data_IF_599363240767
#
_entry.id   IF_599363240767
#
_cell.length_a   1.000
_cell.length_b   1.000
_cell.length_c   1.000
_cell.angle_alpha   90.00
_cell.angle_beta   90.00
_cell.angle_gamma   90.00
#
_symmetry.space_group_name_H-M   'P 1'
#
loop_
_entity.id
_entity.type
_entity.pdbx_description
1 polymer ?
#
# COMPACT_ATOMS: atom_id res chain seq x y z
N UNK A 1 -45.16 34.78 -42.30
CA UNK A 1 -45.48 33.00 -43.21
C UNK A 1 -44.49 32.77 -44.33
N UNK A 2 -43.55 32.09 -43.95
CA UNK A 2 -44.25 30.30 -44.00
C UNK A 2 -42.40 29.53 -43.05
N UNK A 3 -42.72 28.78 -41.75
CA UNK A 3 -42.76 27.34 -41.52
C UNK A 3 -41.86 27.19 -41.99
N UNK A 4 -41.27 26.40 -40.93
CA UNK A 4 -39.83 25.47 -40.86
C UNK A 4 -40.60 24.49 -39.35
N UNK A 5 -39.54 23.26 -39.68
CA UNK A 5 -39.81 21.90 -39.07
C UNK A 5 -40.90 20.77 -39.03
N UNK A 6 -40.20 19.94 -39.93
CA UNK A 6 -41.15 18.79 -40.02
C UNK A 6 -40.30 17.81 -38.91
N UNK A 7 -40.36 17.28 -38.30
CA UNK A 7 -40.04 15.94 -37.74
C UNK A 7 -39.56 14.82 -38.62
N UNK A 8 -38.71 13.70 -37.88
CA UNK A 8 -38.36 12.60 -37.62
C UNK A 8 -38.33 11.64 -38.83
N UNK A 9 -37.23 10.75 -38.45
CA UNK A 9 -36.87 9.24 -38.20
C UNK A 9 -35.89 9.02 -38.57
N UNK A 10 -35.38 7.37 -37.82
CA UNK A 10 -36.04 6.86 -37.44
C UNK A 10 -35.06 5.35 -37.61
N UNK A 11 -35.32 4.12 -37.02
CA UNK A 11 -34.56 3.36 -37.43
C UNK A 11 -33.38 2.52 -36.39
N UNK A 12 -32.98 1.50 -36.03
CA UNK A 12 -33.59 0.25 -36.45
C UNK A 12 -33.48 -0.34 -34.20
N UNK A 13 -34.23 -1.05 -34.05
CA UNK A 13 -35.38 -2.67 -34.34
C UNK A 13 -34.36 -3.55 -34.27
N UNK A 14 -34.92 -4.79 -32.97
CA UNK A 14 -35.43 -5.90 -33.28
C UNK A 14 -35.40 -6.18 -32.12
N UNK A 15 -37.32 -6.43 -31.49
CA UNK A 15 -37.57 -7.90 -31.35
C UNK A 15 -37.14 -8.83 -30.59
N UNK A 16 -37.21 -9.03 -29.49
CA UNK A 16 -39.40 -9.66 -30.10
C UNK A 16 -39.65 -10.07 -28.42
N UNK A 17 -41.25 -10.14 -28.43
CA UNK A 17 -42.42 -9.97 -27.38
C UNK A 17 -42.81 -11.32 -27.37
N UNK A 18 -43.55 -12.01 -26.49
CA UNK A 18 -44.18 -12.84 -26.12
C UNK A 18 -44.60 -12.69 -24.68
N UNK A 19 -45.89 -12.92 -24.18
CA UNK A 19 -46.49 -12.50 -22.88
C UNK A 19 -46.85 -13.73 -22.34
N UNK A 20 -47.28 -13.65 -21.15
CA UNK A 20 -48.61 -14.25 -20.50
C UNK A 20 -48.40 -14.58 -19.13
N UNK A 21 -48.60 -14.08 -18.01
CA UNK A 21 -50.14 -14.13 -17.12
C UNK A 21 -50.57 -12.75 -16.13
N UNK A 22 -51.88 -12.78 -16.18
CA UNK A 22 -52.75 -11.09 -16.26
C UNK A 22 -52.50 -11.26 -14.97
N UNK A 23 -52.67 -10.12 -14.20
CA UNK A 23 -53.70 -8.61 -13.45
C UNK A 23 -53.29 -8.73 -12.16
N UNK A 24 -53.22 -7.66 -11.26
CA UNK A 24 -53.36 -6.71 -10.15
C UNK A 24 -53.60 -5.05 -10.94
N UNK A 25 -54.85 -4.91 -10.33
CA UNK A 25 -55.15 -3.41 -11.16
C UNK A 25 -54.19 -2.37 -10.37
N UNK A 26 -54.21 -1.58 -10.99
CA UNK A 26 -53.98 -0.20 -10.78
C UNK A 26 -52.97 0.75 -9.86
N UNK A 27 -51.56 0.15 -10.18
CA UNK A 27 -50.51 0.99 -9.59
C UNK A 27 -50.09 2.32 -10.30
N UNK A 28 -50.11 3.32 -9.93
CA UNK A 28 -49.57 4.41 -10.38
C UNK A 28 -48.82 4.49 -10.93
N UNK A 29 -47.72 5.47 -12.38
CA UNK A 29 -46.83 5.24 -12.34
C UNK A 29 -45.80 5.48 -11.30
N UNK A 30 -44.56 4.66 -10.93
CA UNK A 30 -43.71 4.88 -9.90
C UNK A 30 -43.11 6.45 -10.64
N UNK A 31 -43.22 7.50 -9.90
CA UNK A 31 -42.79 8.38 -10.05
C UNK A 31 -41.73 9.00 -8.87
N UNK A 32 -40.42 9.09 -9.29
CA UNK A 32 -39.37 9.39 -8.39
C UNK A 32 -38.67 10.80 -8.61
N UNK A 33 -39.35 11.60 -7.74
CA UNK A 33 -39.08 12.87 -7.12
C UNK A 33 -37.42 13.10 -6.02
N UNK A 34 -36.57 13.90 -7.07
CA UNK A 34 -35.15 14.04 -6.36
C UNK A 34 -35.44 15.40 -5.17
N UNK A 35 -36.02 16.14 -5.43
CA UNK A 35 -36.80 17.58 -5.19
C UNK A 35 -36.56 17.40 -3.07
N UNK A 36 -35.33 17.91 -2.61
CA UNK A 36 -35.60 18.49 -1.26
C UNK A 36 -34.73 16.85 -0.61
N UNK A 37 -34.41 15.94 -1.60
CA UNK A 37 -33.80 14.43 -0.97
C UNK A 37 -32.07 15.09 -0.84
N UNK A 38 -31.44 14.65 0.38
CA UNK A 38 -30.00 14.55 0.52
C UNK A 38 -29.18 14.43 -0.75
N UNK A 39 -28.23 14.58 -1.09
CA UNK A 39 -27.62 14.25 -2.62
C UNK A 39 -27.16 12.95 -2.24
N UNK A 40 -26.98 12.04 -2.42
CA UNK A 40 -26.18 10.90 -2.31
C UNK A 40 -24.84 10.50 -2.89
N UNK A 41 -24.32 11.94 -3.29
CA UNK A 41 -22.77 12.17 -3.56
C UNK A 41 -22.26 12.83 -3.29
N UNK A 42 -22.73 14.09 -2.09
CA UNK A 42 -22.23 14.77 -0.87
C UNK A 42 -21.09 13.63 -0.25
N UNK A 43 -20.28 14.02 -0.02
CA UNK A 43 -18.91 13.71 1.05
C UNK A 43 -20.16 14.15 2.27
N UNK A 44 -20.04 13.51 3.15
CA UNK A 44 -21.07 13.74 4.10
C UNK A 44 -19.35 14.80 4.97
N UNK A 45 -20.28 16.23 5.61
CA UNK A 45 -19.24 16.73 6.86
C UNK A 45 -18.19 15.84 7.61
N UNK A 46 -16.89 15.90 7.61
CA UNK A 46 -15.82 14.87 8.29
C UNK A 46 -15.26 14.17 7.59
N UNK A 47 -15.43 13.45 5.74
CA UNK A 47 -14.84 12.54 5.29
C UNK A 47 -14.09 13.58 4.01
N UNK A 48 -14.41 14.90 4.23
CA UNK A 48 -13.29 15.50 2.93
C UNK A 48 -12.07 15.57 3.40
N UNK A 49 -11.23 14.92 3.67
CA UNK A 49 -9.67 14.84 3.59
C UNK A 49 -9.62 15.76 2.51
N UNK A 50 -9.56 17.38 2.20
CA UNK A 50 -9.00 17.96 1.47
C UNK A 50 -7.42 18.34 1.96
N UNK A 51 -6.25 17.48 1.80
CA UNK A 51 -4.86 17.98 2.27
C UNK A 51 -4.53 19.42 1.65
N UNK A 52 -4.80 20.24 2.60
CA UNK A 52 -3.32 21.27 2.64
C UNK A 52 -2.49 20.96 3.63
N UNK A 53 -1.29 20.95 2.85
CA UNK A 53 -0.12 20.50 3.49
C UNK A 53 0.52 21.57 3.82
N UNK A 54 0.33 21.67 5.50
CA UNK A 54 0.64 22.95 6.06
C UNK A 54 1.00 22.29 7.71
N UNK A 55 1.91 22.07 8.15
CA UNK A 55 2.12 22.59 9.56
C UNK A 55 1.86 21.57 10.82
N UNK A 56 2.63 20.47 10.80
CA UNK A 56 3.27 20.57 12.59
C UNK A 56 2.05 20.08 13.46
N UNK A 57 1.07 19.28 13.68
CA UNK A 57 1.36 19.08 14.75
C UNK A 57 1.81 18.04 15.50
N UNK A 58 2.81 17.71 16.44
CA UNK A 58 3.24 16.33 17.04
C UNK A 58 2.40 15.63 17.42
N UNK A 59 1.53 15.05 16.63
CA UNK A 59 0.56 13.69 16.87
C UNK A 59 1.02 12.99 17.47
N UNK A 60 1.19 12.67 19.27
CA UNK A 60 1.33 11.59 19.95
C UNK A 60 0.87 10.28 19.31
N UNK A 61 2.29 9.90 18.51
CA UNK A 61 2.39 8.88 17.72
C UNK A 61 1.81 7.73 19.02
N UNK A 62 0.30 7.21 18.43
CA UNK A 62 -0.24 6.02 18.84
C UNK A 62 0.82 5.22 17.76
N UNK A 63 1.62 4.34 19.14
CA UNK A 63 2.22 3.31 18.61
C UNK A 63 1.05 2.23 18.52
N UNK A 64 0.65 2.34 17.32
CA UNK A 64 0.24 1.31 16.41
C UNK A 64 1.66 0.14 16.37
N UNK A 65 1.18 -1.05 16.77
CA UNK A 65 2.12 -1.66 16.68
C UNK A 65 1.88 -2.91 15.62
N UNK A 66 3.46 -1.93 14.59
CA UNK A 66 3.70 -2.82 13.11
C UNK A 66 3.36 -3.56 13.15
N UNK A 67 3.25 -4.13 11.92
CA UNK A 67 3.34 -5.82 11.66
C UNK A 67 4.87 -5.94 11.65
N UNK A 68 5.07 -6.89 12.50
CA UNK A 68 6.86 -7.09 11.74
C UNK A 68 6.81 -8.00 10.80
N UNK A 69 7.93 -7.97 10.33
CA UNK A 69 8.49 -8.55 8.84
C UNK A 69 8.72 -10.07 9.39
N UNK A 70 8.99 -11.05 8.56
CA UNK A 70 9.47 -12.38 8.89
C UNK A 70 10.82 -12.37 9.15
N UNK A 71 12.06 -11.52 8.85
CA UNK A 71 12.98 -11.40 8.88
C UNK A 71 13.67 -11.27 10.74
N UNK A 72 12.31 -10.27 10.95
CA UNK A 72 12.52 -9.68 12.64
C UNK A 72 12.80 -11.00 13.44
N UNK A 73 11.67 -12.09 12.98
CA UNK A 73 11.58 -13.22 13.60
C UNK A 73 13.21 -13.79 14.07
N UNK A 74 14.01 -13.58 13.51
CA UNK A 74 15.44 -14.18 13.65
C UNK A 74 16.35 -12.81 14.24
N UNK A 75 17.81 -14.00 14.78
CA UNK A 75 18.64 -13.08 15.16
C UNK A 75 19.77 -12.55 14.17
N UNK A 76 20.35 -11.49 14.32
CA UNK A 76 20.79 -10.66 13.33
C UNK A 76 21.90 -11.74 12.46
N UNK A 77 22.86 -12.10 13.72
CA UNK A 77 24.05 -12.75 13.70
C UNK A 77 23.64 -14.54 13.06
N UNK A 78 22.22 -14.02 12.73
CA UNK A 78 21.79 -16.06 12.21
C UNK A 78 21.98 -15.68 10.79
N UNK A 79 21.38 -14.50 10.20
CA UNK A 79 20.83 -14.21 8.82
C UNK A 79 22.58 -13.61 8.28
N UNK A 80 22.14 -14.01 6.64
CA UNK A 80 24.06 -13.57 6.19
C UNK A 80 23.47 -13.34 4.59
N UNK A 81 23.82 -12.08 4.19
CA UNK A 81 24.06 -11.44 3.06
C UNK A 81 24.45 -12.50 2.13
N UNK A 82 23.76 -12.66 0.39
CA UNK A 82 24.13 -13.51 0.10
C UNK A 82 24.11 -12.57 -1.73
N UNK A 83 23.67 -11.38 -1.48
CA UNK A 83 23.54 -10.59 -2.59
C UNK A 83 23.12 -8.79 -2.61
N UNK A 84 24.37 -8.00 -3.02
CA UNK A 84 23.95 -6.77 -3.24
C UNK A 84 23.40 -6.26 -4.69
N UNK A 85 22.39 -5.63 -4.83
CA UNK A 85 21.92 -5.28 -6.50
C UNK A 85 21.88 -4.09 -5.90
N UNK A 86 22.65 -3.38 -6.60
CA UNK A 86 23.17 -1.38 -6.84
C UNK A 86 23.21 -1.11 -8.19
N UNK A 87 23.59 0.01 -8.41
CA UNK A 87 23.39 1.01 -9.11
C UNK A 87 23.14 0.73 -10.27
N UNK A 88 21.73 -0.01 -10.79
CA UNK A 88 20.63 0.23 -11.45
C UNK A 88 20.05 1.28 -11.93
N UNK A 89 19.58 2.03 -13.05
CA UNK A 89 19.31 2.92 -13.48
C UNK A 89 17.92 2.91 -13.71
N UNK A 90 17.27 3.89 -12.31
CA UNK A 90 15.70 3.81 -12.06
C UNK A 90 15.26 3.21 -11.19
N UNK A 91 16.18 2.32 -10.83
CA UNK A 91 15.67 1.40 -9.48
C UNK A 91 16.63 1.54 -8.18
N UNK A 92 15.78 1.29 -6.88
CA UNK A 92 16.32 1.58 -5.66
C UNK A 92 16.80 0.12 -5.18
N UNK A 93 18.17 0.74 -4.92
CA UNK A 93 18.70 -0.73 -4.41
C UNK A 93 18.19 -1.56 -3.42
N UNK A 94 18.46 -3.18 -4.00
CA UNK A 94 18.20 -4.02 -3.02
C UNK A 94 19.10 -5.07 -2.60
N UNK A 95 19.34 -5.70 -1.74
CA UNK A 95 19.60 -7.14 -0.93
C UNK A 95 18.91 -8.19 -1.11
N UNK A 96 19.64 -9.46 -0.62
CA UNK A 96 19.61 -10.40 -0.83
C UNK A 96 19.69 -11.13 0.46
N UNK A 97 19.11 -11.79 1.37
CA UNK A 97 19.21 -12.17 2.97
C UNK A 97 18.84 -12.97 3.29
N UNK A 98 19.95 -14.27 3.40
CA UNK A 98 19.26 -15.47 3.56
C UNK A 98 19.34 -15.62 5.47
N UNK A 99 18.12 -16.67 5.62
CA UNK A 99 17.59 -17.02 7.23
C UNK A 99 18.37 -18.06 7.07
N UNK A 100 18.56 -18.84 8.48
CA UNK A 100 19.29 -19.95 9.31
C UNK A 100 18.55 -20.87 8.38
N UNK A 101 17.41 -20.91 7.62
CA UNK A 101 16.49 -22.53 7.02
C UNK A 101 17.26 -22.27 5.85
N UNK A 102 18.11 -21.39 5.04
CA UNK A 102 18.36 -21.48 4.01
C UNK A 102 18.03 -20.73 2.85
N UNK A 103 16.54 -20.14 3.43
CA UNK A 103 15.74 -19.66 2.30
C UNK A 103 15.87 -17.85 2.33
N UNK A 104 16.30 -17.32 0.96
CA UNK A 104 16.66 -15.99 0.77
C UNK A 104 15.70 -15.08 0.73
N UNK A 105 15.72 -13.89 1.18
CA UNK A 105 14.74 -12.79 1.47
C UNK A 105 15.03 -11.57 0.44
N UNK A 106 14.37 -10.79 -0.64
CA UNK A 106 14.81 -9.41 -0.68
C UNK A 106 14.50 -8.60 0.15
N UNK A 107 15.04 -7.66 0.35
CA UNK A 107 15.12 -6.68 1.32
C UNK A 107 15.04 -5.32 0.26
N UNK A 108 14.89 -3.98 0.84
CA UNK A 108 15.44 -2.63 0.51
C UNK A 108 15.60 -1.76 1.80
N UNK A 109 16.28 -0.99 1.63
CA UNK A 109 16.27 0.27 2.34
C UNK A 109 14.88 0.40 3.02
N UNK A 110 15.18 0.65 4.85
CA UNK A 110 13.55 1.32 5.47
C UNK A 110 13.38 -0.12 5.63
N UNK A 111 13.25 -1.16 5.30
CA UNK A 111 12.92 -2.68 5.89
C UNK A 111 13.24 -3.01 7.05
N UNK A 112 12.82 -3.82 8.10
CA UNK A 112 13.62 -4.30 9.22
C UNK A 112 13.74 -5.89 8.97
N UNK A 113 14.43 -6.26 10.08
CA UNK A 113 15.49 -7.51 10.18
C UNK A 113 15.67 -7.59 11.51
N UNK A 114 16.14 -8.76 12.15
CA UNK A 114 16.68 -9.04 13.28
C UNK A 114 15.97 -9.04 14.13
N UNK A 115 15.67 -9.89 15.52
CA UNK A 115 14.75 -9.21 16.84
C UNK A 115 14.80 -8.28 17.44
N UNK A 116 15.89 -7.14 17.37
CA UNK A 116 16.07 -5.95 17.50
C UNK A 116 15.68 -4.92 16.99
N UNK A 117 14.87 -5.13 15.98
CA UNK A 117 14.41 -4.28 14.80
C UNK A 117 15.17 -3.67 14.13
N UNK A 118 15.92 -4.13 13.62
CA UNK A 118 17.29 -3.47 13.15
C UNK A 118 16.82 -3.29 11.43
N UNK A 119 16.53 -1.83 11.73
CA UNK A 119 16.75 -0.91 10.49
C UNK A 119 17.80 -1.16 8.95
N UNK A 120 17.44 -1.25 8.02
CA UNK A 120 17.89 -0.80 7.15
C UNK A 120 18.19 0.31 6.52
N UNK A 121 19.35 0.84 6.90
CA UNK A 121 20.29 2.35 6.23
C UNK A 121 20.45 2.38 5.28
N UNK A 122 21.25 1.46 5.10
CA UNK A 122 21.79 1.80 3.21
C UNK A 122 22.18 0.29 2.57
N UNK A 123 22.21 0.59 1.62
CA UNK A 123 22.71 -0.71 0.94
C UNK A 123 24.01 -0.63 -0.25
N UNK A 124 24.86 -1.14 0.17
CA UNK A 124 26.61 -0.73 -0.45
C UNK A 124 26.57 -2.21 -1.42
N UNK A 125 27.48 -1.85 -2.22
CA UNK A 125 28.44 -2.86 -3.05
C UNK A 125 29.21 -3.73 -1.85
N UNK A 126 28.80 -4.98 -1.63
CA UNK A 126 29.12 -6.61 -0.97
C UNK A 126 28.79 -6.36 0.68
N UNK A 127 28.07 -4.94 0.81
CA UNK A 127 27.12 -4.84 2.49
C UNK A 127 26.14 -4.02 2.29
N UNK A 128 25.64 -4.43 3.63
CA UNK A 128 24.47 -3.06 4.15
C UNK A 128 24.61 -2.75 5.43
N UNK A 129 24.38 -1.98 5.61
CA UNK A 129 24.43 -0.72 6.56
C UNK A 129 22.86 -0.83 7.85
N UNK A 130 23.14 -1.58 8.87
CA UNK A 130 21.58 -1.76 9.85
C UNK A 130 22.24 -0.90 11.03
N UNK A 131 20.62 -0.40 11.54
CA UNK A 131 20.43 0.22 12.80
C UNK A 131 20.13 -0.51 13.63
N UNK A 132 20.21 -1.15 14.41
CA UNK A 132 19.80 -1.79 15.65
C UNK A 132 19.21 -1.55 16.57
N UNK A 133 18.65 -1.81 17.19
CA UNK A 133 17.86 -1.01 18.52
C UNK A 133 18.61 -2.05 19.99
N UNK A 134 19.12 -1.44 20.82
CA UNK A 134 19.69 -1.88 22.19
C UNK A 134 18.61 -1.79 23.30
N UNK A 135 18.95 -2.37 23.93
CA UNK A 135 18.27 -2.26 25.38
C UNK A 135 19.00 -1.93 26.41
N UNK A 136 19.68 -0.36 26.20
CA UNK A 136 20.16 0.03 27.49
C UNK A 136 19.17 1.05 28.00
N UNK A 137 19.17 0.93 29.29
CA UNK A 137 18.54 1.44 30.29
C UNK A 137 18.69 2.97 30.80
N UNK A 138 19.68 4.00 30.06
CA UNK A 138 20.02 4.80 30.03
C UNK A 138 19.83 6.13 29.22
N UNK A 139 19.49 5.59 27.87
CA UNK A 139 19.14 6.50 26.58
C UNK A 139 17.63 5.88 26.38
N UNK A 140 17.16 7.10 26.12
CA UNK A 140 15.63 7.13 25.57
C UNK A 140 15.37 6.22 24.15
N UNK A 141 16.36 5.92 23.67
CA UNK A 141 16.44 4.98 22.59
C UNK A 141 17.75 4.82 21.92
N UNK A 142 18.60 3.71 22.89
CA UNK A 142 20.07 3.36 22.68
C UNK A 142 20.32 2.69 20.75
N UNK A 143 20.39 3.22 19.98
CA UNK A 143 20.55 1.89 18.61
C UNK A 143 22.40 2.05 18.41
N UNK A 144 22.62 1.16 17.67
CA UNK A 144 23.71 0.25 17.20
C UNK A 144 23.84 -0.19 15.40
N UNK A 145 24.93 0.93 15.13
CA UNK A 145 25.07 0.39 13.67
C UNK A 145 25.91 -0.77 13.74
N UNK A 146 25.39 -1.98 12.69
CA UNK A 146 25.89 -3.32 12.54
C UNK A 146 25.76 -3.22 10.96
N UNK A 147 27.36 -3.68 10.38
CA UNK A 147 27.38 -3.81 8.46
C UNK A 147 27.03 -5.68 8.58
N UNK A 148 26.30 -5.89 7.65
CA UNK A 148 26.51 -7.26 7.15
C UNK A 148 27.05 -7.16 6.02
N UNK A 149 27.98 -8.02 5.97
CA UNK A 149 29.27 -8.08 5.02
C UNK A 149 28.81 -9.51 3.80
N UNK A 150 28.51 -9.38 2.37
CA UNK A 150 28.51 -10.24 1.87
C UNK A 150 29.73 -11.74 1.82
N UNK A 151 29.01 -12.90 2.48
CA UNK A 151 30.08 -13.91 2.51
C UNK A 151 30.57 -14.14 1.05
N UNK A 152 32.22 -14.08 1.36
CA UNK A 152 33.05 -14.34 0.33
C UNK A 152 32.81 -15.67 0.50
N UNK A 153 32.91 -16.40 -0.67
CA UNK A 153 33.00 -17.76 -1.20
C UNK A 153 34.32 -18.25 -0.85
N UNK A 154 33.81 -19.44 -0.01
CA UNK A 154 35.83 -20.22 0.72
C UNK A 154 35.58 -21.08 -1.04
N UNK A 155 36.78 -20.63 -1.84
CA UNK A 155 37.05 -21.16 -2.66
C UNK A 155 37.30 -22.67 -3.06
N UNK A 156 37.03 -23.56 -3.64
CA UNK A 156 37.67 -25.36 -3.22
C UNK A 156 38.95 -25.47 -3.54
#
# INVERSE_FOLDING_TARGET
>A
MAKEDSKQNAAATKSAIATEDKKTDNAPPWSYSQIGKKNPFQVPPGLSDGEEPGETTSGKQIQTKRIKEFLESFQLDSLKLVATIFQIEDQPPVAMVEDPMGVGHVVQSGRFLGANEGRIKEIQDGRIIIEERVSDKNAPQPTRIVTLKLSKEVAP
#
